data_IF_830815327854
#
_entry.id   IF_830815327854
#
_cell.length_a   1.000
_cell.length_b   1.000
_cell.length_c   1.000
_cell.angle_alpha   90.00
_cell.angle_beta   90.00
_cell.angle_gamma   90.00
#
_symmetry.space_group_name_H-M   'P 1'
#
loop_
_entity.id
_entity.type
_entity.pdbx_description
1 polymer ?
2 non-polymer ?
3 water ?
#
# COMPACT_ATOMS: atom_id res chain seq x y z
N UNK A 5 -12.64 -15.20 -5.02
CA UNK A 5 -11.63 -16.13 -4.48
C UNK A 5 -11.73 -17.54 -5.07
N UNK A 6 -12.97 -18.03 -5.30
CA UNK A 6 -13.25 -19.36 -5.86
C UNK A 6 -12.76 -19.51 -7.30
N UNK A 7 -12.79 -18.42 -8.09
CA UNK A 7 -12.34 -18.39 -9.48
C UNK A 7 -10.89 -17.86 -9.59
N UNK A 8 -10.16 -17.87 -8.45
CA UNK A 8 -8.77 -17.40 -8.36
C UNK A 8 -7.84 -18.45 -7.77
N UNK A 9 -6.55 -18.42 -8.17
CA UNK A 9 -5.51 -19.32 -7.69
C UNK A 9 -4.86 -18.72 -6.44
N UNK A 10 -4.80 -19.48 -5.34
CA UNK A 10 -4.22 -19.02 -4.07
C UNK A 10 -2.86 -19.66 -3.78
N UNK A 11 -1.83 -18.82 -3.62
CA UNK A 11 -0.47 -19.24 -3.33
C UNK A 11 -0.02 -18.88 -1.93
N UNK A 12 0.82 -19.74 -1.33
CA UNK A 12 1.37 -19.56 0.03
C UNK A 12 2.87 -19.78 0.06
N UNK A 13 3.63 -18.82 0.65
CA UNK A 13 5.09 -18.88 0.75
C UNK A 13 5.55 -18.64 2.20
N UNK A 14 6.25 -19.62 2.79
CA UNK A 14 6.79 -19.55 4.16
C UNK A 14 8.13 -18.79 4.11
N UNK A 15 8.08 -17.48 4.30
CA UNK A 15 9.24 -16.58 4.27
C UNK A 15 10.08 -16.62 5.56
N UNK A 16 9.44 -16.97 6.68
CA UNK A 16 10.03 -17.12 8.01
C UNK A 16 9.32 -18.29 8.71
N UNK A 17 9.96 -19.03 9.66
CA UNK A 17 9.27 -20.17 10.29
C UNK A 17 7.85 -19.92 10.82
N UNK A 18 7.55 -18.69 11.27
CA UNK A 18 6.24 -18.31 11.79
C UNK A 18 5.48 -17.34 10.87
N UNK A 19 6.10 -16.89 9.75
CA UNK A 19 5.52 -15.95 8.79
C UNK A 19 5.27 -16.59 7.42
N UNK A 20 4.00 -16.64 7.01
CA UNK A 20 3.55 -17.19 5.74
C UNK A 20 2.83 -16.10 4.94
N UNK A 21 3.23 -15.90 3.67
CA UNK A 21 2.64 -14.89 2.79
C UNK A 21 1.69 -15.50 1.77
N UNK A 22 0.48 -14.92 1.66
CA UNK A 22 -0.57 -15.32 0.73
C UNK A 22 -0.59 -14.38 -0.47
N UNK A 23 -0.87 -14.92 -1.67
CA UNK A 23 -0.96 -14.16 -2.92
C UNK A 23 -1.86 -14.85 -3.93
N UNK A 24 -2.46 -14.07 -4.84
CA UNK A 24 -3.27 -14.62 -5.92
C UNK A 24 -2.49 -14.55 -7.23
N UNK A 25 -2.56 -15.63 -8.02
CA UNK A 25 -1.79 -15.72 -9.26
C UNK A 25 -2.64 -15.91 -10.51
N UNK A 26 -2.33 -15.13 -11.56
CA UNK A 26 -3.03 -15.18 -12.85
C UNK A 26 -2.13 -14.68 -13.97
N UNK A 27 -2.13 -15.42 -15.08
CA UNK A 27 -1.35 -15.09 -16.27
C UNK A 27 0.01 -15.73 -16.37
N UNK A 28 0.69 -15.49 -17.52
CA UNK A 28 2.02 -15.98 -17.84
C UNK A 28 2.89 -14.82 -18.36
N UNK A 29 4.21 -14.96 -18.20
CA UNK A 29 5.18 -13.97 -18.65
C UNK A 29 5.98 -13.34 -17.51
N UNK A 30 6.49 -12.09 -17.68
CA UNK A 30 7.26 -11.46 -16.60
C UNK A 30 6.46 -11.25 -15.30
N UNK A 31 7.10 -11.49 -14.15
CA UNK A 31 6.48 -11.39 -12.82
C UNK A 31 6.17 -9.94 -12.42
N UNK A 32 4.89 -9.68 -12.10
CA UNK A 32 4.38 -8.37 -11.67
C UNK A 32 3.79 -8.53 -10.25
N UNK A 33 4.53 -8.03 -9.24
CA UNK A 33 4.16 -8.10 -7.83
C UNK A 33 3.39 -6.85 -7.41
N UNK A 34 2.13 -7.03 -6.94
CA UNK A 34 1.26 -5.94 -6.51
C UNK A 34 1.17 -5.87 -4.99
N UNK A 35 1.50 -4.69 -4.43
CA UNK A 35 1.49 -4.46 -2.98
C UNK A 35 0.42 -3.43 -2.59
N UNK A 36 -0.62 -3.88 -1.86
CA UNK A 36 -1.74 -3.03 -1.43
C UNK A 36 -1.38 -2.13 -0.24
N UNK A 37 -2.32 -1.25 0.13
CA UNK A 37 -2.17 -0.32 1.23
C UNK A 37 -2.96 -0.68 2.48
N UNK A 38 -3.30 0.34 3.27
CA UNK A 38 -4.03 0.21 4.53
C UNK A 38 -5.40 0.92 4.46
N UNK A 39 -6.51 0.30 4.93
CA UNK A 39 -6.68 -1.07 5.44
C UNK A 39 -7.23 -1.95 4.31
N UNK A 40 -6.36 -2.33 3.37
CA UNK A 40 -6.76 -3.07 2.17
C UNK A 40 -6.45 -4.58 2.15
N UNK A 41 -6.46 -5.19 0.95
CA UNK A 41 -6.22 -6.61 0.70
C UNK A 41 -5.79 -6.79 -0.76
N UNK A 42 -5.58 -8.06 -1.23
CA UNK A 42 -5.25 -8.36 -2.62
C UNK A 42 -6.42 -7.94 -3.52
N UNK A 43 -7.65 -7.97 -2.95
CA UNK A 43 -8.93 -7.63 -3.57
C UNK A 43 -8.99 -6.19 -4.10
N UNK A 44 -8.09 -5.31 -3.61
CA UNK A 44 -7.99 -3.92 -4.05
C UNK A 44 -7.50 -3.82 -5.51
N UNK A 45 -6.78 -4.85 -5.99
CA UNK A 45 -6.26 -4.91 -7.36
C UNK A 45 -7.15 -5.78 -8.29
N UNK A 46 -8.42 -6.05 -7.89
CA UNK A 46 -9.39 -6.88 -8.62
C UNK A 46 -9.60 -6.54 -10.11
N UNK A 47 -9.40 -5.26 -10.48
CA UNK A 47 -9.54 -4.80 -11.87
C UNK A 47 -8.21 -4.89 -12.61
N UNK A 48 -7.09 -4.90 -11.86
CA UNK A 48 -5.73 -4.96 -12.40
C UNK A 48 -5.28 -6.39 -12.69
N UNK A 49 -5.68 -7.37 -11.84
CA UNK A 49 -5.33 -8.79 -11.98
C UNK A 49 -5.64 -9.37 -13.39
N UNK A 50 -6.89 -9.36 -13.91
CA UNK A 50 -7.11 -9.92 -15.27
C UNK A 50 -6.60 -9.04 -16.40
N UNK A 51 -6.57 -7.71 -16.20
CA UNK A 51 -6.11 -6.73 -17.18
C UNK A 51 -4.62 -6.87 -17.50
N UNK A 52 -3.77 -7.02 -16.46
CA UNK A 52 -2.33 -7.20 -16.62
C UNK A 52 -2.01 -8.60 -17.15
N UNK A 53 -2.85 -9.60 -16.80
CA UNK A 53 -2.71 -10.99 -17.25
C UNK A 53 -2.94 -11.10 -18.75
N UNK A 54 -3.92 -10.33 -19.30
CA UNK A 54 -4.25 -10.28 -20.72
C UNK A 54 -3.15 -9.60 -21.53
N UNK A 55 -2.41 -8.65 -20.90
CA UNK A 55 -1.29 -7.92 -21.51
C UNK A 55 -0.03 -8.77 -21.66
N UNK A 56 -0.01 -9.93 -21.01
CA UNK A 56 1.10 -10.88 -21.04
C UNK A 56 2.03 -10.78 -19.86
N UNK A 57 1.46 -10.83 -18.64
CA UNK A 57 2.21 -10.74 -17.39
C UNK A 57 1.73 -11.71 -16.33
N UNK A 58 2.68 -12.25 -15.55
CA UNK A 58 2.40 -13.17 -14.44
C UNK A 58 2.12 -12.28 -13.23
N UNK A 59 0.83 -12.08 -12.93
CA UNK A 59 0.36 -11.22 -11.85
C UNK A 59 0.43 -11.92 -10.49
N UNK A 60 0.98 -11.23 -9.49
CA UNK A 60 1.12 -11.72 -8.11
C UNK A 60 0.54 -10.69 -7.12
N UNK A 61 -0.80 -10.64 -7.02
CA UNK A 61 -1.48 -9.71 -6.11
C UNK A 61 -1.37 -10.22 -4.67
N UNK A 62 -0.42 -9.63 -3.94
CA UNK A 62 -0.07 -9.98 -2.56
C UNK A 62 -1.11 -9.62 -1.53
N UNK A 63 -1.08 -10.36 -0.41
CA UNK A 63 -1.82 -10.12 0.81
C UNK A 63 -0.66 -9.79 1.75
N UNK A 64 -0.41 -8.48 1.99
CA UNK A 64 0.70 -7.99 2.80
C UNK A 64 0.70 -8.53 4.24
N UNK A 65 1.88 -8.55 4.90
CA UNK A 65 2.05 -9.05 6.26
C UNK A 65 1.04 -8.39 7.22
N UNK A 66 0.28 -9.24 7.91
CA UNK A 66 -0.75 -8.81 8.85
C UNK A 66 -2.14 -8.71 8.24
N UNK A 67 -2.27 -8.97 6.93
CA UNK A 67 -3.53 -8.88 6.17
C UNK A 67 -4.06 -10.23 5.68
N UNK A 68 -5.39 -10.32 5.59
CA UNK A 68 -6.15 -11.46 5.09
C UNK A 68 -5.69 -12.85 5.46
N UNK A 69 -5.27 -13.62 4.43
CA UNK A 69 -4.83 -15.00 4.58
C UNK A 69 -3.34 -15.15 4.93
N UNK A 70 -2.61 -14.02 5.04
CA UNK A 70 -1.19 -14.00 5.40
C UNK A 70 -1.03 -13.94 6.93
N UNK A 71 0.10 -14.45 7.45
CA UNK A 71 0.43 -14.48 8.87
C UNK A 71 0.43 -13.09 9.50
N UNK A 72 -0.07 -12.99 10.74
CA UNK A 72 -0.15 -11.73 11.46
C UNK A 72 0.42 -11.80 12.89
N UNK A 73 1.77 -11.76 13.06
CA UNK A 73 2.32 -11.78 14.44
C UNK A 73 1.98 -10.48 15.19
N UNK A 74 1.68 -10.53 16.51
CA UNK A 74 1.31 -9.28 17.22
C UNK A 74 2.43 -8.28 17.42
N UNK A 75 3.70 -8.71 17.27
CA UNK A 75 4.91 -7.91 17.46
C UNK A 75 5.01 -6.74 16.48
N UNK A 76 5.23 -5.52 17.02
CA UNK A 76 5.37 -4.27 16.28
C UNK A 76 6.63 -4.31 15.39
N UNK A 77 7.75 -4.79 15.97
CA UNK A 77 9.08 -4.93 15.36
C UNK A 77 9.04 -5.70 14.03
N UNK A 78 8.13 -6.68 13.93
CA UNK A 78 7.95 -7.54 12.75
C UNK A 78 7.35 -6.80 11.54
N UNK A 79 6.94 -5.51 11.72
CA UNK A 79 6.34 -4.70 10.66
C UNK A 79 7.18 -3.50 10.22
N UNK A 80 8.49 -3.51 10.54
CA UNK A 80 9.39 -2.45 10.10
C UNK A 80 9.84 -2.75 8.68
N UNK A 81 10.14 -1.71 7.89
CA UNK A 81 10.55 -1.83 6.49
C UNK A 81 11.73 -2.76 6.21
N UNK A 82 12.68 -2.88 7.15
CA UNK A 82 13.85 -3.76 7.01
C UNK A 82 13.45 -5.24 6.94
N UNK A 83 12.63 -5.73 7.90
CA UNK A 83 12.18 -7.12 7.91
C UNK A 83 11.18 -7.43 6.78
N UNK A 84 10.29 -6.45 6.46
CA UNK A 84 9.28 -6.57 5.40
C UNK A 84 9.91 -6.75 4.02
N UNK A 85 10.92 -5.92 3.68
CA UNK A 85 11.65 -5.98 2.41
C UNK A 85 12.43 -7.29 2.27
N UNK A 86 13.10 -7.74 3.36
CA UNK A 86 13.86 -9.00 3.43
C UNK A 86 12.95 -10.21 3.21
N UNK A 87 11.70 -10.13 3.71
CA UNK A 87 10.68 -11.17 3.54
C UNK A 87 10.22 -11.24 2.08
N UNK A 88 10.15 -10.08 1.40
CA UNK A 88 9.75 -9.99 -0.01
C UNK A 88 10.86 -10.52 -0.95
N UNK A 89 12.13 -10.46 -0.49
CA UNK A 89 13.30 -10.99 -1.22
C UNK A 89 13.27 -12.52 -1.09
N UNK A 90 13.00 -13.04 0.12
CA UNK A 90 12.88 -14.47 0.44
C UNK A 90 11.72 -15.09 -0.37
N UNK A 91 10.64 -14.32 -0.56
CA UNK A 91 9.45 -14.67 -1.35
C UNK A 91 9.86 -14.92 -2.81
N UNK A 92 10.78 -14.09 -3.35
CA UNK A 92 11.30 -14.23 -4.71
C UNK A 92 12.24 -15.43 -4.83
N UNK A 93 13.05 -15.69 -3.78
CA UNK A 93 13.98 -16.82 -3.72
C UNK A 93 13.23 -18.15 -3.68
N UNK A 94 12.16 -18.22 -2.87
CA UNK A 94 11.33 -19.41 -2.69
C UNK A 94 10.40 -19.72 -3.88
N UNK A 95 10.13 -18.72 -4.73
CA UNK A 95 9.30 -18.90 -5.93
C UNK A 95 10.14 -19.12 -7.20
N UNK A 96 11.47 -19.03 -7.04
CA UNK A 96 12.43 -19.21 -8.12
C UNK A 96 12.49 -18.04 -9.08
N UNK A 97 12.28 -16.82 -8.56
CA UNK A 97 12.30 -15.59 -9.37
C UNK A 97 13.53 -14.76 -9.05
N UNK A 98 14.32 -14.41 -10.07
CA UNK A 98 15.52 -13.59 -9.92
C UNK A 98 15.12 -12.11 -9.90
N UNK A 99 14.15 -11.73 -10.74
CA UNK A 99 13.61 -10.37 -10.86
C UNK A 99 12.08 -10.37 -10.95
N UNK A 100 11.46 -9.24 -10.54
CA UNK A 100 10.03 -8.99 -10.60
C UNK A 100 9.77 -7.49 -10.52
N UNK A 101 8.75 -7.01 -11.22
CA UNK A 101 8.35 -5.61 -11.18
C UNK A 101 7.39 -5.40 -10.01
N UNK A 102 7.79 -4.53 -9.07
CA UNK A 102 7.05 -4.22 -7.86
C UNK A 102 6.20 -2.95 -8.01
N UNK A 103 4.86 -3.12 -7.96
CA UNK A 103 3.89 -2.02 -8.09
C UNK A 103 3.10 -1.89 -6.78
N UNK A 104 3.33 -0.79 -6.06
CA UNK A 104 2.68 -0.53 -4.78
C UNK A 104 1.76 0.66 -4.72
N UNK A 105 0.81 0.62 -3.77
CA UNK A 105 -0.17 1.66 -3.48
C UNK A 105 -0.21 1.85 -1.96
N UNK A 106 -0.21 3.12 -1.50
CA UNK A 106 -0.23 3.53 -0.09
C UNK A 106 1.01 2.96 0.67
N UNK A 107 0.82 2.09 1.69
CA UNK A 107 1.91 1.49 2.45
C UNK A 107 2.74 0.52 1.62
N UNK A 108 2.10 -0.10 0.63
CA UNK A 108 2.74 -1.00 -0.32
C UNK A 108 3.66 -0.24 -1.26
N UNK A 109 3.31 1.03 -1.50
CA UNK A 109 4.08 1.97 -2.31
C UNK A 109 5.39 2.35 -1.64
N UNK A 110 5.37 2.49 -0.30
CA UNK A 110 6.54 2.79 0.52
C UNK A 110 7.50 1.59 0.46
N UNK A 111 6.95 0.36 0.53
CA UNK A 111 7.68 -0.90 0.47
C UNK A 111 8.39 -1.07 -0.88
N UNK A 112 7.69 -0.81 -2.00
CA UNK A 112 8.25 -0.92 -3.35
C UNK A 112 9.39 0.06 -3.63
N UNK A 113 9.34 1.27 -2.99
CA UNK A 113 10.38 2.29 -3.11
C UNK A 113 11.66 1.83 -2.39
N UNK A 114 11.50 1.26 -1.17
CA UNK A 114 12.60 0.72 -0.36
C UNK A 114 13.23 -0.50 -1.05
N UNK A 115 12.39 -1.35 -1.68
CA UNK A 115 12.81 -2.55 -2.42
C UNK A 115 13.70 -2.19 -3.62
N UNK A 116 13.39 -1.09 -4.33
CA UNK A 116 14.15 -0.60 -5.47
C UNK A 116 15.47 0.04 -5.01
N UNK A 117 15.49 0.61 -3.79
CA UNK A 117 16.64 1.28 -3.17
C UNK A 117 17.69 0.30 -2.65
N UNK A 118 17.27 -0.67 -1.82
CA UNK A 118 18.16 -1.65 -1.17
C UNK A 118 18.42 -2.92 -1.97
N UNK A 119 17.43 -3.38 -2.77
CA UNK A 119 17.57 -4.59 -3.58
C UNK A 119 17.25 -4.31 -5.07
N UNK A 120 18.07 -3.52 -5.81
CA UNK A 120 17.74 -3.25 -7.22
C UNK A 120 17.89 -4.45 -8.16
N UNK A 121 18.73 -5.43 -7.77
CA UNK A 121 18.99 -6.66 -8.53
C UNK A 121 17.77 -7.58 -8.61
N UNK A 122 16.79 -7.41 -7.69
CA UNK A 122 15.57 -8.21 -7.64
C UNK A 122 14.35 -7.45 -8.16
N UNK A 123 14.48 -6.12 -8.35
CA UNK A 123 13.40 -5.25 -8.84
C UNK A 123 13.71 -4.81 -10.28
N UNK A 124 12.95 -5.34 -11.25
CA UNK A 124 13.10 -5.04 -12.69
C UNK A 124 12.72 -3.58 -12.97
N UNK A 125 11.52 -3.18 -12.51
CA UNK A 125 10.97 -1.83 -12.65
C UNK A 125 10.09 -1.53 -11.44
N UNK A 126 9.92 -0.24 -11.12
CA UNK A 126 9.12 0.17 -9.95
C UNK A 126 8.02 1.19 -10.29
N UNK A 127 6.83 0.98 -9.73
CA UNK A 127 5.68 1.87 -9.90
C UNK A 127 5.02 2.12 -8.54
N UNK A 128 4.58 3.35 -8.31
CA UNK A 128 3.93 3.73 -7.07
C UNK A 128 2.66 4.55 -7.31
N UNK A 129 1.55 4.10 -6.72
CA UNK A 129 0.27 4.80 -6.79
C UNK A 129 0.16 5.64 -5.51
N UNK A 130 -0.01 6.96 -5.67
CA UNK A 130 -0.16 7.98 -4.61
C UNK A 130 1.07 8.24 -3.72
N UNK A 131 1.83 7.19 -3.36
CA UNK A 131 3.01 7.26 -2.48
C UNK A 131 4.27 7.85 -3.13
N UNK A 132 4.76 9.02 -2.64
CA UNK A 132 5.99 9.59 -3.21
C UNK A 132 7.26 9.04 -2.58
N UNK A 133 8.40 9.20 -3.29
CA UNK A 133 9.70 8.78 -2.80
C UNK A 133 10.40 9.99 -2.18
N UNK A 134 10.46 10.03 -0.84
CA UNK A 134 11.07 11.12 -0.10
C UNK A 134 12.33 10.63 0.66
N UNK A 135 13.54 11.15 0.33
CA UNK A 135 14.74 10.72 1.07
C UNK A 135 14.72 11.33 2.48
N UNK A 136 14.94 10.48 3.49
CA UNK A 136 14.92 10.87 4.90
C UNK A 136 16.05 11.83 5.26
N UNK A 137 15.74 12.80 6.15
CA UNK A 137 16.70 13.78 6.63
C UNK A 137 17.27 13.29 7.98
N UNK A 138 18.62 13.15 8.12
CA UNK A 138 19.16 12.65 9.39
C UNK A 138 19.22 13.67 10.53
N UNK A 139 18.90 14.94 10.24
CA UNK A 139 18.90 16.03 11.23
C UNK A 139 17.52 16.23 11.87
N UNK A 140 16.45 15.88 11.14
CA UNK A 140 15.06 16.02 11.62
C UNK A 140 14.49 14.69 12.10
N UNK A 141 13.87 14.71 13.29
CA UNK A 141 13.24 13.57 13.95
C UNK A 141 11.97 13.12 13.19
N UNK A 142 11.62 11.80 13.14
CA UNK A 142 10.41 11.38 12.41
C UNK A 142 9.11 11.92 12.99
N UNK A 143 9.02 12.04 14.33
CA UNK A 143 7.86 12.57 15.05
C UNK A 143 7.64 14.05 14.77
N UNK A 144 8.74 14.80 14.55
CA UNK A 144 8.72 16.23 14.23
C UNK A 144 8.10 16.47 12.84
N UNK A 145 8.40 15.59 11.87
CA UNK A 145 7.90 15.65 10.50
C UNK A 145 6.38 15.38 10.43
N UNK A 146 5.88 14.48 11.29
CA UNK A 146 4.46 14.12 11.40
C UNK A 146 3.66 15.30 11.98
N UNK A 147 4.20 15.91 13.05
CA UNK A 147 3.59 17.06 13.76
C UNK A 147 3.64 18.37 12.95
N UNK A 148 4.61 18.49 12.01
CA UNK A 148 4.79 19.69 11.17
C UNK A 148 3.61 19.91 10.21
N UNK A 149 3.20 18.85 9.48
CA UNK A 149 2.07 18.90 8.56
C UNK A 149 0.79 18.49 9.32
N UNK A 150 -0.26 19.35 9.36
CA UNK A 150 -1.47 19.00 10.12
C UNK A 150 -2.27 17.81 9.61
N UNK A 151 -2.16 17.49 8.30
CA UNK A 151 -2.88 16.39 7.64
C UNK A 151 -2.54 14.99 8.20
N UNK A 152 -1.33 14.80 8.76
CA UNK A 152 -0.87 13.54 9.33
C UNK A 152 -1.12 13.41 10.85
N UNK A 153 -2.15 14.12 11.36
CA UNK A 153 -2.54 14.12 12.77
C UNK A 153 -3.11 12.76 13.22
N UNK A 154 -3.72 12.02 12.27
CA UNK A 154 -4.32 10.69 12.46
C UNK A 154 -3.28 9.63 12.85
N UNK A 155 -2.02 9.81 12.41
CA UNK A 155 -0.90 8.91 12.66
C UNK A 155 -0.55 8.77 14.15
N UNK A 156 -0.70 9.87 14.92
CA UNK A 156 -0.44 9.92 16.36
C UNK A 156 -1.43 9.04 17.13
N UNK A 157 -2.68 8.97 16.65
CA UNK A 157 -3.76 8.14 17.22
C UNK A 157 -3.49 6.66 16.92
N UNK A 158 -2.84 6.38 15.79
CA UNK A 158 -2.49 5.03 15.33
C UNK A 158 -1.23 4.46 16.02
N UNK A 159 -0.51 5.30 16.80
CA UNK A 159 0.73 4.94 17.51
C UNK A 159 0.53 4.05 18.74
N UNK A 160 -0.39 4.43 19.65
CA UNK A 160 -0.67 3.67 20.87
C UNK A 160 -1.35 2.33 20.55
N UNK A 161 -0.71 1.17 20.85
CA UNK A 161 -1.33 -0.12 20.50
C UNK A 161 -2.62 -0.43 21.25
N UNK A 162 -3.63 -0.87 20.51
CA UNK A 162 -4.94 -1.25 21.04
C UNK A 162 -6.03 -0.20 20.90
N UNK A 163 -5.66 1.10 20.96
CA UNK A 163 -6.58 2.26 20.87
C UNK A 163 -7.36 2.28 19.54
N UNK A 164 -6.66 2.38 18.39
CA UNK A 164 -7.28 2.39 17.06
C UNK A 164 -7.91 1.04 16.71
N UNK A 165 -7.31 -0.07 17.19
CA UNK A 165 -7.78 -1.45 16.97
C UNK A 165 -9.24 -1.62 17.41
N UNK A 166 -9.57 -1.12 18.61
CA UNK A 166 -10.93 -1.18 19.20
C UNK A 166 -11.99 -0.49 18.34
N UNK A 167 -11.65 0.67 17.73
CA UNK A 167 -12.58 1.44 16.89
C UNK A 167 -12.75 0.79 15.51
N UNK A 168 -11.64 0.39 14.87
CA UNK A 168 -11.62 -0.23 13.55
C UNK A 168 -12.22 -1.64 13.52
N UNK A 169 -12.06 -2.41 14.62
CA UNK A 169 -12.59 -3.78 14.75
C UNK A 169 -14.03 -3.83 15.27
N UNK A 170 -14.53 -2.70 15.84
CA UNK A 170 -15.89 -2.56 16.41
C UNK A 170 -16.98 -2.98 15.44
N UNK A 171 -17.12 -2.26 14.32
CA UNK A 171 -18.09 -2.55 13.28
C UNK A 171 -17.36 -2.46 11.94
N UNK A 172 -16.85 -3.61 11.45
CA UNK A 172 -16.09 -3.75 10.21
C UNK A 172 -16.85 -3.25 8.99
N UNK A 173 -18.19 -3.45 8.95
CA UNK A 173 -19.07 -2.99 7.87
C UNK A 173 -19.07 -1.46 7.83
N UNK A 174 -19.19 -0.81 9.02
CA UNK A 174 -19.16 0.65 9.18
C UNK A 174 -17.76 1.20 8.87
N UNK A 175 -16.71 0.42 9.22
CA UNK A 175 -15.31 0.75 9.01
C UNK A 175 -14.99 0.95 7.52
N UNK A 176 -15.24 -0.08 6.68
CA UNK A 176 -14.97 -0.02 5.25
C UNK A 176 -15.94 0.82 4.43
N UNK A 177 -17.19 1.00 4.91
CA UNK A 177 -18.18 1.84 4.23
C UNK A 177 -17.84 3.32 4.35
N UNK A 178 -17.20 3.72 5.47
CA UNK A 178 -16.76 5.09 5.74
C UNK A 178 -15.43 5.40 5.06
N UNK A 179 -14.51 4.41 5.02
CA UNK A 179 -13.18 4.57 4.44
C UNK A 179 -13.18 4.48 2.91
N UNK A 180 -13.70 3.37 2.33
CA UNK A 180 -13.73 3.18 0.87
C UNK A 180 -14.80 4.06 0.20
N UNK A 181 -14.46 5.34 0.00
CA UNK A 181 -15.34 6.35 -0.61
C UNK A 181 -14.54 7.26 -1.53
N UNK A 182 -15.23 7.88 -2.51
CA UNK A 182 -14.64 8.86 -3.42
C UNK A 182 -14.46 10.16 -2.65
N UNK A 183 -13.52 11.03 -3.06
CA UNK A 183 -13.22 12.31 -2.39
C UNK A 183 -14.42 13.25 -2.22
N UNK A 184 -15.39 13.19 -3.15
CA UNK A 184 -16.63 13.98 -3.10
C UNK A 184 -17.60 13.40 -2.08
N UNK A 185 -17.47 12.09 -1.76
CA UNK A 185 -18.29 11.35 -0.80
C UNK A 185 -17.61 11.27 0.58
N UNK A 186 -16.31 11.64 0.66
CA UNK A 186 -15.48 11.61 1.87
C UNK A 186 -16.08 12.34 3.07
N UNK A 187 -16.37 11.56 4.14
CA UNK A 187 -16.96 12.04 5.40
C UNK A 187 -15.93 11.99 6.56
N UNK A 188 -14.65 11.82 6.22
CA UNK A 188 -13.56 11.73 7.19
C UNK A 188 -12.64 12.94 7.20
N UNK A 189 -12.21 13.36 8.41
CA UNK A 189 -11.29 14.48 8.62
C UNK A 189 -10.03 13.94 9.29
N UNK A 190 -8.94 13.85 8.52
CA UNK A 190 -7.65 13.30 8.97
C UNK A 190 -6.89 14.20 9.95
N UNK A 191 -7.10 15.52 9.88
CA UNK A 191 -6.44 16.50 10.75
C UNK A 191 -7.21 16.74 12.07
N UNK A 192 -8.39 16.11 12.22
CA UNK A 192 -9.28 16.24 13.39
C UNK A 192 -8.96 15.23 14.50
N UNK A 193 -8.34 14.07 14.15
CA UNK A 193 -7.98 12.99 15.08
C UNK A 193 -6.93 13.44 16.12
N UNK A 194 -6.91 12.77 17.30
CA UNK A 194 -6.07 13.04 18.49
C UNK A 194 -6.54 14.28 19.28
N UNK A 195 -7.71 14.82 18.88
CA UNK A 195 -8.41 15.96 19.48
C UNK A 195 -9.83 15.50 19.78
N UNK A 196 -10.36 14.60 18.94
CA UNK A 196 -11.69 14.00 19.06
C UNK A 196 -11.62 12.59 19.66
N UNK A 197 -10.49 11.91 19.44
CA UNK A 197 -10.23 10.56 19.94
C UNK A 197 -10.92 9.47 19.15
N UNK A 198 -10.74 9.51 17.83
CA UNK A 198 -11.33 8.54 16.91
C UNK A 198 -11.34 9.00 15.47
N UNK A 199 -11.21 8.03 14.54
CA UNK A 199 -11.20 8.29 13.09
C UNK A 199 -12.61 8.57 12.56
N UNK A 200 -13.62 7.84 13.07
CA UNK A 200 -15.03 7.99 12.64
C UNK A 200 -15.83 8.81 13.65
N UNK A 201 -15.96 10.12 13.38
CA UNK A 201 -16.70 11.08 14.23
C UNK A 201 -17.89 11.65 13.43
N UNK A 202 -17.62 12.23 12.24
CA UNK A 202 -18.63 12.81 11.36
C UNK A 202 -19.51 11.73 10.71
N UNK A 203 -18.94 10.53 10.48
CA UNK A 203 -19.63 9.39 9.88
C UNK A 203 -20.69 8.80 10.84
N UNK A 204 -21.91 8.48 10.35
CA UNK A 204 -22.93 7.93 11.27
C UNK A 204 -22.75 6.43 11.56
N UNK A 205 -23.63 5.87 12.41
CA UNK A 205 -23.64 4.45 12.80
C UNK A 205 -23.91 3.53 11.60
N UNK A 206 -24.71 4.01 10.63
CA UNK A 206 -25.05 3.29 9.40
C UNK A 206 -24.73 4.17 8.18
N UNK A 207 -23.47 4.15 7.68
CA UNK A 207 -23.12 5.00 6.53
C UNK A 207 -23.61 4.44 5.20
N UNK A 208 -23.92 5.34 4.25
CA UNK A 208 -24.40 5.01 2.91
C UNK A 208 -23.33 4.33 2.07
N UNK A 209 -23.74 3.43 1.16
CA UNK A 209 -22.84 2.70 0.26
C UNK A 209 -22.34 3.61 -0.87
N UNK A 210 -21.00 3.66 -1.04
CA UNK A 210 -20.33 4.45 -2.08
C UNK A 210 -20.61 3.89 -3.48
N UNK A 211 -20.53 4.74 -4.51
CA UNK A 211 -20.78 4.35 -5.90
C UNK A 211 -19.72 3.40 -6.49
N UNK A 212 -18.48 3.44 -5.95
CA UNK A 212 -17.36 2.62 -6.42
C UNK A 212 -17.28 1.22 -5.80
N UNK A 213 -18.04 0.97 -4.70
CA UNK A 213 -18.07 -0.32 -4.01
C UNK A 213 -19.48 -0.87 -3.80
N UNK A 214 -19.65 -2.18 -3.98
CA UNK A 214 -20.94 -2.86 -3.80
C UNK A 214 -21.02 -3.51 -2.42
N UNK A 215 -22.22 -4.03 -2.03
CA UNK A 215 -22.45 -4.70 -0.75
C UNK A 215 -21.65 -6.00 -0.64
N UNK A 216 -21.48 -6.72 -1.77
CA UNK A 216 -20.72 -7.98 -1.86
C UNK A 216 -19.21 -7.74 -1.63
N UNK A 217 -18.68 -6.63 -2.18
CA UNK A 217 -17.26 -6.24 -2.06
C UNK A 217 -16.92 -5.79 -0.63
N UNK A 218 -17.83 -5.03 0.02
CA UNK A 218 -17.67 -4.55 1.40
C UNK A 218 -17.57 -5.72 2.38
N UNK A 219 -18.45 -6.74 2.21
CA UNK A 219 -18.49 -7.94 3.05
C UNK A 219 -17.24 -8.82 2.93
N UNK A 220 -16.55 -8.77 1.77
CA UNK A 220 -15.32 -9.52 1.53
C UNK A 220 -14.19 -8.99 2.42
N UNK A 221 -14.07 -7.65 2.55
CA UNK A 221 -13.08 -6.98 3.40
C UNK A 221 -13.38 -7.24 4.88
N UNK A 222 -14.68 -7.41 5.22
CA UNK A 222 -15.15 -7.68 6.59
C UNK A 222 -14.67 -9.09 7.02
N UNK A 223 -14.92 -10.11 6.19
CA UNK A 223 -14.54 -11.50 6.44
C UNK A 223 -13.02 -11.71 6.46
N UNK A 224 -12.28 -10.98 5.61
CA UNK A 224 -10.81 -11.07 5.53
C UNK A 224 -10.15 -10.44 6.76
N UNK A 225 -10.72 -9.35 7.30
CA UNK A 225 -10.23 -8.66 8.49
C UNK A 225 -10.72 -9.29 9.80
N UNK A 226 -11.62 -10.28 9.71
CA UNK A 226 -12.16 -11.03 10.86
C UNK A 226 -11.14 -12.06 11.35
N UNK A 227 -10.20 -12.46 10.48
CA UNK A 227 -9.16 -13.45 10.74
C UNK A 227 -8.06 -12.95 11.69
N UNK A 228 -7.59 -11.71 11.51
CA UNK A 228 -6.50 -11.15 12.32
C UNK A 228 -6.80 -9.83 13.03
N UNK A 229 -7.77 -9.08 12.52
CA UNK A 229 -8.16 -7.79 13.09
C UNK A 229 -7.42 -6.63 12.49
N UNK A 230 -6.95 -5.70 13.35
CA UNK A 230 -6.24 -4.49 12.93
C UNK A 230 -4.85 -4.30 13.54
N UNK A 231 -4.43 -5.17 14.49
CA UNK A 231 -3.11 -5.09 15.14
C UNK A 231 -1.95 -5.11 14.14
N UNK A 232 -1.96 -6.09 13.23
CA UNK A 232 -0.96 -6.26 12.17
C UNK A 232 -0.90 -5.07 11.23
N UNK A 233 -2.01 -4.72 10.54
CA UNK A 233 -1.99 -3.55 9.63
C UNK A 233 -1.57 -2.21 10.27
N UNK A 234 -1.93 -1.98 11.54
CA UNK A 234 -1.60 -0.75 12.26
C UNK A 234 -0.14 -0.65 12.68
N UNK A 235 0.54 -1.81 12.85
CA UNK A 235 1.95 -1.87 13.25
C UNK A 235 2.92 -1.32 12.20
N UNK A 236 2.44 -1.12 10.95
CA UNK A 236 3.17 -0.52 9.84
C UNK A 236 3.50 0.95 10.16
N UNK A 237 2.64 1.60 10.98
CA UNK A 237 2.78 2.98 11.43
C UNK A 237 3.70 3.09 12.65
N UNK A 238 3.70 2.05 13.50
CA UNK A 238 4.45 1.99 14.77
C UNK A 238 5.96 1.71 14.67
N UNK A 239 6.53 1.84 13.46
CA UNK A 239 7.96 1.63 13.21
C UNK A 239 8.64 2.86 12.59
N UNK A 240 8.08 4.06 12.82
CA UNK A 240 8.55 5.35 12.31
C UNK A 240 10.00 5.70 12.71
N UNK A 241 10.43 5.25 13.90
CA UNK A 241 11.79 5.45 14.41
C UNK A 241 12.75 4.45 13.75
N UNK A 242 12.30 3.19 13.56
CA UNK A 242 13.08 2.11 12.95
C UNK A 242 13.29 2.30 11.44
N UNK A 243 12.24 2.71 10.70
CA UNK A 243 12.27 2.94 9.25
C UNK A 243 13.17 4.11 8.88
N UNK A 244 13.18 5.18 9.71
CA UNK A 244 14.01 6.38 9.53
C UNK A 244 15.49 6.04 9.63
N UNK A 245 15.87 5.20 10.63
CA UNK A 245 17.24 4.74 10.86
C UNK A 245 17.74 3.89 9.69
N UNK A 246 16.84 3.08 9.08
CA UNK A 246 17.15 2.24 7.93
C UNK A 246 17.28 3.08 6.66
N UNK A 247 16.40 4.10 6.48
CA UNK A 247 16.41 5.01 5.33
C UNK A 247 17.65 5.92 5.34
N UNK A 248 18.16 6.27 6.54
CA UNK A 248 19.36 7.10 6.70
C UNK A 248 20.65 6.34 6.35
N UNK A 249 20.60 5.00 6.34
CA UNK A 249 21.74 4.13 5.99
C UNK A 249 22.00 4.12 4.47
N UNK A 250 20.97 4.44 3.66
CA UNK A 250 21.05 4.51 2.20
C UNK A 250 21.63 5.83 1.71
N UNK A 251 21.40 6.94 2.46
CA UNK A 251 21.83 8.32 2.17
C UNK A 251 23.03 8.43 1.23
N UNK A 252 22.73 8.71 -0.04
CA UNK A 252 23.73 8.82 -1.10
C UNK A 252 23.38 7.96 -2.30
N UNK A 253 23.00 6.68 -2.06
CA UNK A 253 22.63 5.76 -3.13
C UNK A 253 21.27 6.10 -3.73
N UNK A 254 21.23 6.19 -5.07
CA UNK A 254 20.02 6.49 -5.82
C UNK A 254 19.51 5.25 -6.53
N UNK A 255 18.22 5.26 -6.93
CA UNK A 255 17.60 4.17 -7.69
C UNK A 255 18.18 4.25 -9.12
N UNK A 256 18.23 3.13 -9.85
CA UNK A 256 18.75 3.11 -11.22
C UNK A 256 17.88 2.34 -12.22
N UNK A 257 16.90 1.60 -11.71
CA UNK A 257 15.94 0.81 -12.50
C UNK A 257 14.75 1.70 -12.94
N UNK A 258 14.07 1.44 -14.09
CA UNK A 258 12.95 2.30 -14.51
C UNK A 258 11.87 2.52 -13.44
N UNK A 259 11.50 3.79 -13.22
CA UNK A 259 10.52 4.19 -12.20
C UNK A 259 9.30 4.91 -12.76
N UNK A 260 8.15 4.78 -12.07
CA UNK A 260 6.89 5.42 -12.43
C UNK A 260 6.18 5.97 -11.18
N UNK A 261 5.76 7.23 -11.24
CA UNK A 261 5.03 7.89 -10.15
C UNK A 261 3.62 8.20 -10.62
N UNK A 262 2.62 7.59 -9.98
CA UNK A 262 1.20 7.77 -10.31
C UNK A 262 0.56 8.62 -9.20
N UNK A 263 0.01 9.78 -9.57
CA UNK A 263 -0.61 10.71 -8.63
C UNK A 263 -2.13 10.75 -8.77
N UNK A 264 -2.82 10.92 -7.63
CA UNK A 264 -4.28 11.01 -7.55
C UNK A 264 -4.66 12.44 -7.15
N UNK A 265 -5.27 13.18 -8.08
CA UNK A 265 -5.67 14.59 -7.98
C UNK A 265 -6.44 14.95 -6.70
N UNK A 266 -7.49 14.17 -6.37
CA UNK A 266 -8.36 14.45 -5.22
C UNK A 266 -7.97 13.76 -3.91
N UNK A 267 -6.79 13.09 -3.86
CA UNK A 267 -6.29 12.42 -2.65
C UNK A 267 -5.83 13.49 -1.66
N UNK A 268 -6.55 13.60 -0.52
CA UNK A 268 -6.26 14.60 0.52
C UNK A 268 -5.17 14.21 1.51
N UNK A 269 -4.94 12.90 1.69
CA UNK A 269 -3.90 12.40 2.60
C UNK A 269 -2.52 12.34 1.90
N UNK A 270 -2.44 11.67 0.74
CA UNK A 270 -1.22 11.60 -0.06
C UNK A 270 -1.42 12.46 -1.31
N UNK A 271 -1.29 13.79 -1.11
CA UNK A 271 -1.49 14.83 -2.13
C UNK A 271 -0.49 14.72 -3.30
N UNK A 272 -0.88 15.11 -4.56
CA UNK A 272 0.10 15.06 -5.68
C UNK A 272 1.24 16.05 -5.51
N UNK A 273 1.05 17.08 -4.64
CA UNK A 273 2.05 18.10 -4.32
C UNK A 273 3.22 17.50 -3.53
N UNK A 274 2.99 16.39 -2.79
CA UNK A 274 4.02 15.68 -2.02
C UNK A 274 5.09 15.05 -2.92
N UNK A 275 4.73 14.77 -4.18
CA UNK A 275 5.62 14.16 -5.18
C UNK A 275 6.46 15.19 -5.95
N UNK A 276 6.40 16.49 -5.56
CA UNK A 276 7.16 17.55 -6.22
C UNK A 276 8.67 17.39 -6.04
N UNK A 277 9.45 17.80 -7.06
CA UNK A 277 10.92 17.75 -7.10
C UNK A 277 11.53 16.35 -6.87
N UNK A 278 10.75 15.29 -7.22
CA UNK A 278 11.16 13.89 -7.13
C UNK A 278 12.17 13.57 -8.24
N UNK A 279 12.17 14.38 -9.31
CA UNK A 279 13.06 14.27 -10.47
C UNK A 279 14.51 14.75 -10.21
N UNK A 280 14.84 15.09 -8.94
CA UNK A 280 16.18 15.48 -8.51
C UNK A 280 16.95 14.21 -8.14
N UNK A 281 16.23 13.22 -7.57
CA UNK A 281 16.74 11.89 -7.19
C UNK A 281 16.41 10.89 -8.32
N UNK A 282 15.44 11.28 -9.20
CA UNK A 282 14.89 10.59 -10.37
C UNK A 282 14.54 9.08 -10.16
N UNK A 283 15.10 8.02 -10.82
CA UNK A 283 16.17 7.95 -11.85
C UNK A 283 15.73 8.06 -13.30
N UNK A 284 14.60 7.45 -13.64
CA UNK A 284 13.99 7.37 -14.97
C UNK A 284 12.64 8.08 -14.90
N UNK A 285 12.04 8.10 -13.68
CA UNK A 285 10.75 8.66 -13.29
C UNK A 285 9.82 9.22 -14.37
N UNK A 286 8.83 8.41 -14.76
CA UNK A 286 7.78 8.77 -15.71
C UNK A 286 6.54 9.05 -14.86
N UNK A 287 5.64 9.92 -15.35
CA UNK A 287 4.47 10.29 -14.56
C UNK A 287 3.12 9.91 -15.17
N UNK A 288 2.13 9.76 -14.30
CA UNK A 288 0.76 9.41 -14.64
C UNK A 288 -0.23 10.05 -13.69
N UNK A 289 -0.82 11.19 -14.09
CA UNK A 289 -1.77 11.93 -13.25
C UNK A 289 -3.22 11.55 -13.60
N UNK A 290 -3.99 11.12 -12.59
CA UNK A 290 -5.39 10.74 -12.74
C UNK A 290 -6.29 11.81 -12.09
N UNK A 291 -7.02 12.56 -12.93
CA UNK A 291 -7.92 13.63 -12.50
C UNK A 291 -9.20 13.04 -11.90
N UNK A 292 -9.82 13.77 -10.93
CA UNK A 292 -11.05 13.41 -10.23
C UNK A 292 -10.96 12.01 -9.56
N UNK A 293 -9.76 11.69 -9.05
CA UNK A 293 -9.42 10.42 -8.42
C UNK A 293 -9.05 10.62 -6.95
N UNK A 294 -9.72 9.88 -6.07
CA UNK A 294 -9.48 9.91 -4.63
C UNK A 294 -8.29 9.08 -4.19
N UNK A 295 -8.24 8.72 -2.89
CA UNK A 295 -7.15 7.91 -2.34
C UNK A 295 -7.11 6.48 -2.88
N UNK A 296 -8.29 5.86 -3.02
CA UNK A 296 -8.45 4.48 -3.49
C UNK A 296 -8.41 4.43 -5.03
N UNK A 297 -7.21 4.75 -5.57
CA UNK A 297 -6.86 4.84 -7.00
C UNK A 297 -7.41 3.70 -7.87
N UNK A 298 -7.27 2.46 -7.39
CA UNK A 298 -7.72 1.24 -8.08
C UNK A 298 -9.25 1.12 -8.07
N UNK A 299 -9.90 1.54 -6.98
CA UNK A 299 -11.36 1.50 -6.81
C UNK A 299 -12.05 2.67 -7.50
N UNK A 300 -11.48 3.89 -7.38
CA UNK A 300 -12.00 5.13 -7.93
C UNK A 300 -11.98 5.14 -9.47
N UNK A 301 -10.78 5.01 -10.08
CA UNK A 301 -10.61 4.99 -11.53
C UNK A 301 -9.89 3.70 -11.98
N UNK A 302 -10.60 2.53 -12.03
CA UNK A 302 -9.93 1.28 -12.42
C UNK A 302 -9.37 1.21 -13.84
N UNK A 303 -10.10 1.77 -14.83
CA UNK A 303 -9.71 1.79 -16.24
C UNK A 303 -8.42 2.61 -16.46
N UNK A 304 -8.36 3.84 -15.91
CA UNK A 304 -7.21 4.74 -16.01
C UNK A 304 -5.93 4.16 -15.39
N UNK A 305 -6.07 3.32 -14.35
CA UNK A 305 -4.95 2.64 -13.68
C UNK A 305 -4.41 1.55 -14.62
N UNK A 306 -5.31 0.74 -15.22
CA UNK A 306 -4.97 -0.34 -16.17
C UNK A 306 -4.25 0.21 -17.40
N UNK A 307 -4.76 1.32 -17.98
CA UNK A 307 -4.19 1.99 -19.16
C UNK A 307 -2.78 2.52 -18.90
N UNK A 308 -2.54 3.13 -17.71
CA UNK A 308 -1.25 3.69 -17.31
C UNK A 308 -0.18 2.60 -17.11
N UNK A 309 -0.53 1.52 -16.37
CA UNK A 309 0.39 0.42 -16.08
C UNK A 309 0.80 -0.40 -17.30
N UNK A 310 -0.19 -0.85 -18.13
CA UNK A 310 0.04 -1.65 -19.35
C UNK A 310 0.98 -0.94 -20.33
N UNK A 311 0.77 0.39 -20.53
CA UNK A 311 1.57 1.26 -21.38
C UNK A 311 3.01 1.37 -20.84
N UNK A 312 3.15 1.52 -19.51
CA UNK A 312 4.43 1.65 -18.82
C UNK A 312 5.24 0.34 -18.81
N UNK A 313 4.59 -0.79 -18.49
CA UNK A 313 5.21 -2.11 -18.42
C UNK A 313 5.79 -2.58 -19.76
N UNK A 314 5.05 -2.38 -20.87
CA UNK A 314 5.47 -2.78 -22.21
C UNK A 314 6.62 -1.96 -22.79
N UNK A 315 6.84 -0.73 -22.27
CA UNK A 315 7.88 0.19 -22.75
C UNK A 315 9.14 0.29 -21.88
N UNK A 316 9.04 -0.07 -20.57
CA UNK A 316 10.19 0.04 -19.65
C UNK A 316 10.50 -1.21 -18.82
N UNK A 317 9.48 -2.04 -18.51
CA UNK A 317 9.65 -3.25 -17.71
C UNK A 317 9.92 -4.53 -18.51
N UNK A 318 9.70 -4.49 -19.84
CA UNK A 318 9.93 -5.63 -20.73
C UNK A 318 11.24 -5.49 -21.49
X LIG B 1 -4.51 6.09 4.74
X LIG B 1 -5.00 6.21 6.04
X LIG B 1 -3.22 6.55 4.34
X LIG B 1 -5.30 5.53 3.74
X LIG B 1 -6.27 5.74 6.32
X LIG B 1 -2.03 6.38 4.99
X LIG B 1 -6.59 5.10 4.05
X LIG B 1 -7.06 5.17 5.34
X LIG B 1 -6.87 5.86 7.95
X LIG B 1 -0.97 6.68 4.23
X LIG B 1 -1.94 5.99 6.15
X LIG B 1 0.41 6.51 4.69
X LIG B 1 1.17 5.55 3.83
X LIG B 1 2.49 6.03 3.71
X LIG B 1 3.26 5.26 2.82
#
# INVERSE_FOLDING_TARGET
>A
TSCNPSDMSHGYVTVKPRVRLHFVELGSGPAVCLCHGFPESWYSWRYQIPALAQAGYRVLAMDMKGYGESSAPPEIEEYCMEVLCKEMVTFLDKLGLSQAVFIGHDWGGMLVWYMALFYPERVRAVASLNTPFIPANPNMSPLESIKANPVFDYQLYFQEPGVAEAELEQNLSRTFKSLFRASDESVLSMHKVCEAGGLFVNSPEEPSLSRMVTEEEIQFYVQQFKKSGFRGPLNWYRNMERNWKWACKSLGRKILIPALMVTAEKDFVLVPQMSQHMEDWIPHLKRGHIEDCGHWTQMDKPTEVNQILIKWLDSDARNPPVVSKM
>B hetero
1 7WI C1 C2 N3 C4 C5 C6 C7 C8 CL9 N10 O11 C12 C13 O14 C15
#
